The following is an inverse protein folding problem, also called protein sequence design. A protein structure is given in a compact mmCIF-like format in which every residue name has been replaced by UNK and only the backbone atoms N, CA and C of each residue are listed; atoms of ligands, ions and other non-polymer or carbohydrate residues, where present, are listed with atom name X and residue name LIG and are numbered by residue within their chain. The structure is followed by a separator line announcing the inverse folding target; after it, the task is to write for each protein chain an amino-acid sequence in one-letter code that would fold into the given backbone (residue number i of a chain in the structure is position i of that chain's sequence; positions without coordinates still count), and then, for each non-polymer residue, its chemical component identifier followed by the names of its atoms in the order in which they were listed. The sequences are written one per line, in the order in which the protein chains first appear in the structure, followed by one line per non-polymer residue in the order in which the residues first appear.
data_IF_881076586071
#
_entry.id   IF_881076586071
#
_cell.length_a   1.000
_cell.length_b   1.000
_cell.length_c   1.000
_cell.angle_alpha   90.00
_cell.angle_beta   90.00
_cell.angle_gamma   90.00
#
_symmetry.space_group_name_H-M   'P 1'
#
loop_
_entity.id
_entity.type
_entity.pdbx_description
1 polymer ?
#
# COMPACT_ATOMS: atom_id res chain seq x y z
N UNK A 1 -11.57 1.04 13.44
CA UNK A 1 -10.21 0.17 13.52
C UNK A 1 -8.76 1.04 13.15
N UNK A 2 -7.89 0.53 13.76
CA UNK A 2 -6.48 1.31 12.99
C UNK A 2 -6.29 0.59 11.98
N UNK A 3 -6.67 1.84 10.95
CA UNK A 3 -5.67 1.67 9.74
C UNK A 3 -4.72 1.16 9.11
N UNK A 4 -3.91 0.30 9.07
CA UNK A 4 -2.55 0.16 9.52
C UNK A 4 -1.92 0.00 7.86
N UNK A 5 -2.86 0.38 6.69
CA UNK A 5 -2.26 0.69 5.48
C UNK A 5 -2.22 2.06 4.89
N UNK A 6 -2.86 3.05 6.08
CA UNK A 6 -3.05 4.44 6.13
C UNK A 6 -2.14 5.09 6.67
N UNK A 7 -1.49 4.17 7.85
CA UNK A 7 -0.50 4.35 8.37
C UNK A 7 0.82 4.08 8.00
N UNK A 8 1.02 3.07 7.39
CA UNK A 8 2.05 2.60 6.63
C UNK A 8 2.51 4.16 5.02
N UNK A 9 1.63 3.86 4.46
CA UNK A 9 1.24 4.74 3.30
C UNK A 9 1.68 6.35 3.63
N UNK A 10 1.45 6.81 5.21
CA UNK A 10 1.84 8.21 6.21
C UNK A 10 2.98 8.37 6.58
N UNK A 11 4.16 7.19 6.67
CA UNK A 11 5.33 7.27 6.99
C UNK A 11 6.36 6.80 5.94
N UNK A 12 6.13 6.61 4.90
CA UNK A 12 7.18 6.32 3.41
C UNK A 12 7.29 7.88 2.48
N UNK A 13 7.65 8.01 2.33
CA UNK A 13 7.89 8.96 1.15
C UNK A 13 7.07 9.12 0.18
N UNK A 14 6.54 10.73 -0.55
CA UNK A 14 5.43 11.03 -1.17
C UNK A 14 6.28 10.02 -2.65
N UNK A 15 7.44 9.95 -2.93
CA UNK A 15 7.11 9.13 -4.63
C UNK A 15 7.19 8.00 -4.03
N UNK A 16 7.75 7.03 -3.24
CA UNK A 16 7.33 5.57 -2.53
C UNK A 16 5.85 5.42 -2.74
N UNK A 17 5.33 6.21 -2.22
CA UNK A 17 3.61 6.24 -2.18
C UNK A 17 3.15 6.18 -3.25
N UNK A 18 3.31 7.40 -3.65
CA UNK A 18 2.82 7.24 -5.51
C UNK A 18 3.23 6.00 -6.30
N UNK A 19 4.46 5.08 -6.37
CA UNK A 19 4.81 4.54 -7.12
C UNK A 19 3.86 2.75 -6.93
N UNK A 20 3.73 2.85 -5.32
CA UNK A 20 2.75 2.22 -4.89
C UNK A 20 1.05 2.13 -5.15
N UNK A 21 0.61 3.15 -5.23
CA UNK A 21 -1.18 3.47 -5.35
C UNK A 21 -0.86 3.33 -7.08
N UNK A 22 0.19 3.67 -7.59
CA UNK A 22 0.15 3.46 -9.58
C UNK A 22 0.17 1.88 -9.92
N UNK A 23 1.12 1.18 -8.94
CA UNK A 23 1.17 0.15 -9.34
C UNK A 23 -0.03 -0.72 -9.33
N UNK A 24 -0.82 -0.83 -7.90
CA UNK A 24 -2.16 -1.44 -7.65
C UNK A 24 -3.40 -0.55 -8.72
N UNK A 25 -3.38 0.60 -9.03
CA UNK A 25 -4.04 1.42 -9.82
C UNK A 25 -3.72 0.46 -11.04
N UNK A 26 -3.02 0.77 -11.53
CA UNK A 26 -2.61 -0.13 -13.34
C UNK A 26 -3.03 -2.37 -12.71
N UNK A 27 -2.51 -2.34 -11.78
CA UNK A 27 -3.02 -3.83 -11.50
C UNK A 27 -4.64 -4.27 -11.68
N UNK A 28 -5.35 -2.99 -11.04
CA UNK A 28 -6.69 -3.25 -11.13
C UNK A 28 -7.68 -2.34 -12.03
N UNK A 29 -7.10 -1.81 -13.02
CA UNK A 29 -7.44 -0.73 -14.22
C UNK A 29 -7.99 0.49 -13.38
N UNK A 30 -7.77 1.19 -12.75
CA UNK A 30 -8.71 1.95 -11.54
C UNK A 30 -7.36 3.20 -11.58
N UNK A 31 -8.23 4.51 -10.93
CA UNK A 31 -7.07 5.47 -10.37
C UNK A 31 -6.36 5.49 -9.16
N UNK A 32 -5.28 6.41 -9.01
CA UNK A 32 -4.48 5.98 -8.00
C UNK A 32 -5.25 6.45 -6.84
N UNK A 33 -6.17 7.63 -6.86
CA UNK A 33 -7.01 8.12 -5.96
C UNK A 33 -8.06 7.12 -5.51
N UNK A 34 -8.51 6.56 -6.21
CA UNK A 34 -9.40 5.00 -6.35
C UNK A 34 -8.56 3.84 -5.15
N UNK A 35 -7.41 3.52 -6.03
CA UNK A 35 -6.34 2.65 -5.58
C UNK A 35 -6.40 3.64 -3.88
N UNK A 36 -5.49 4.81 -3.29
CA UNK A 36 -6.05 5.09 -2.41
C UNK A 36 -7.26 5.11 -1.73
N UNK A 37 -8.68 5.30 -1.89
CA UNK A 37 -9.23 5.33 -1.24
C UNK A 37 -9.80 3.40 -0.67
N UNK A 38 -10.19 2.69 -1.87
CA UNK A 38 -9.67 1.59 -1.60
C UNK A 38 -8.85 0.87 -0.31
N UNK A 39 -7.29 0.82 -0.67
CA UNK A 39 -6.74 0.36 0.03
C UNK A 39 -6.58 0.90 1.83
N UNK A 40 -7.70 2.45 1.96
CA UNK A 40 -7.44 3.01 2.82
C UNK A 40 -8.64 2.86 3.72
N UNK A 41 -9.99 2.17 3.37
CA UNK A 41 -11.13 1.68 3.58
C UNK A 41 -10.67 0.93 5.36
N UNK A 42 -11.96 1.26 6.04
CA UNK A 42 -11.71 0.36 7.48
C UNK A 42 -12.35 -1.10 7.21
N UNK A 43 -12.61 -1.52 5.78
CA UNK A 43 -12.54 -2.80 5.48
C UNK A 43 -11.28 -3.42 4.66
N UNK A 44 -10.18 -2.94 4.33
CA UNK A 44 -9.16 -3.08 4.01
C UNK A 44 -8.66 -3.97 3.89
N UNK A 45 -8.20 -5.20 3.02
CA UNK A 45 -7.14 -6.46 3.64
C UNK A 45 -5.62 -5.74 3.53
N UNK A 46 -5.00 -6.73 3.88
CA UNK A 46 -3.54 -6.03 4.07
C UNK A 46 -2.99 -5.55 2.60
N UNK A 47 -1.95 -4.28 2.28
CA UNK A 47 -2.05 -3.45 1.43
C UNK A 47 -1.29 -4.63 0.39
N UNK A 48 -0.23 -5.34 1.15
CA UNK A 48 0.08 -6.42 -0.01
C UNK A 48 -0.46 -7.36 -0.83
N UNK A 49 -2.00 -7.70 -0.39
CA UNK A 49 -2.96 -8.56 -1.48
C UNK A 49 -3.42 -7.73 -2.71
N UNK A 50 -3.28 -6.49 -2.70
CA UNK A 50 -3.66 -5.58 -3.83
C UNK A 50 -2.67 -5.48 -5.16
N UNK A 51 -0.94 -5.54 -4.45
CA UNK A 51 0.28 -5.83 -4.98
C UNK A 51 0.30 -6.76 -5.60
N UNK A 52 1.00 -6.68 -6.55
CA UNK A 52 1.64 -7.76 -7.92
C UNK A 52 3.32 -7.58 -7.34
N UNK A 53 4.15 -8.62 -8.21
CA UNK A 53 5.72 -8.24 -8.31
C UNK A 53 5.93 -7.42 -9.32
N UNK A 54 6.98 -6.79 -8.91
CA UNK A 54 8.55 -6.88 -7.91
C UNK A 54 7.61 -5.78 -6.95
N UNK A 55 6.51 -4.76 -6.97
CA UNK A 55 6.56 -3.88 -5.83
C UNK A 55 6.02 -4.45 -4.57
N UNK A 56 5.28 -5.44 -4.92
CA UNK A 56 4.99 -6.33 -3.22
C UNK A 56 5.88 -6.87 -2.78
N UNK A 57 7.11 -7.25 -3.12
CA UNK A 57 8.37 -7.72 -2.44
C UNK A 57 9.00 -6.59 -1.85
N UNK A 58 8.78 -5.17 -2.83
CA UNK A 58 9.92 -4.10 -2.13
C UNK A 58 9.19 -3.51 -1.26
N UNK A 59 7.60 -3.44 -1.20
CA UNK A 59 6.59 -2.80 -0.03
C UNK A 59 6.85 -3.37 1.60
N UNK A 60 7.01 -5.01 0.87
CA UNK A 60 7.63 -5.72 2.49
C UNK A 60 8.59 -5.35 3.31
N UNK A 61 9.66 -5.21 2.28
CA UNK A 61 10.82 -4.80 2.86
C UNK A 61 11.03 -3.71 3.37
N UNK A 62 9.99 -2.75 2.90
CA UNK A 62 9.93 -0.85 3.34
C UNK A 62 9.14 -1.22 4.40
N UNK A 63 7.69 -2.17 5.21
CA UNK A 63 7.00 -2.48 6.09
C UNK A 63 8.09 -2.87 6.91
N UNK A 64 8.93 -3.79 6.83
CA UNK A 64 10.25 -4.53 7.61
C UNK A 64 10.68 -3.17 8.44
N UNK A 65 11.43 -2.27 7.55
CA UNK A 65 12.58 -1.27 7.78
C UNK A 65 11.47 0.03 8.52
N UNK A 66 10.13 0.25 8.68
CA UNK A 66 9.54 0.91 9.31
C UNK A 66 9.30 0.02 10.91
N UNK A 67 9.40 -1.15 11.55
CA UNK A 67 9.49 -1.63 12.21
C UNK A 67 7.81 -2.11 12.05
N UNK A 68 7.27 -2.39 10.48
CA UNK A 68 5.83 -2.81 10.50
C UNK A 68 5.77 -4.31 9.96
N UNK A 69 6.34 -5.54 10.16
CA UNK A 69 6.35 -6.78 9.80
C UNK A 69 5.67 -7.53 10.59
N UNK A 70 4.45 -8.24 9.97
CA UNK A 70 3.99 -9.20 11.00
C UNK A 70 1.82 -9.12 10.67
N UNK A 71 2.09 -7.52 10.56
CA UNK A 71 0.38 -7.27 10.39
C UNK A 71 -0.76 -8.18 9.44
#
# INVERSE_FOLDING_TARGET
MTNRNAQFLAVIDGGTKAEILESIAVHYGISSEKAFAEVTDDQAEHLLDYMVEPQRTAASVLMHRHGMRGW
#
